data_IF_780382754878
#
_entry.id   IF_780382754878
#
_cell.length_a   1.000
_cell.length_b   1.000
_cell.length_c   1.000
_cell.angle_alpha   90.00
_cell.angle_beta   90.00
_cell.angle_gamma   90.00
#
_symmetry.space_group_name_H-M   'P 1'
#
loop_
_entity.id
_entity.type
_entity.pdbx_description
1 polymer ?
#
# COMPACT_ATOMS: atom_id res chain seq x y z
N UNK A 1 5.53 12.93 20.13
CA UNK A 1 5.83 11.66 21.25
C UNK A 1 5.58 10.68 20.29
N UNK A 2 6.36 10.08 19.15
CA UNK A 2 5.64 8.88 18.42
C UNK A 2 6.00 7.91 19.62
N UNK A 3 5.26 6.98 19.58
CA UNK A 3 5.24 5.75 20.83
C UNK A 3 5.67 4.89 19.66
N UNK A 4 6.82 4.14 19.25
CA UNK A 4 7.53 3.34 18.65
C UNK A 4 6.64 1.96 18.60
N UNK A 5 5.70 1.80 17.79
CA UNK A 5 4.52 0.48 18.12
C UNK A 5 5.22 -0.28 17.65
N UNK A 6 5.63 -1.32 19.01
CA UNK A 6 6.23 -2.54 18.40
C UNK A 6 6.00 -3.32 17.06
N UNK A 7 4.82 -3.69 17.37
CA UNK A 7 4.08 -4.50 15.97
C UNK A 7 4.68 -4.14 14.30
N UNK A 8 5.28 -2.84 14.29
CA UNK A 8 6.28 -2.18 13.20
C UNK A 8 7.66 -2.44 13.24
N UNK A 9 8.22 -3.26 13.81
CA UNK A 9 9.92 -3.14 14.22
C UNK A 9 10.44 -4.00 12.80
N UNK A 10 9.87 -4.74 12.83
CA UNK A 10 9.77 -5.91 11.58
C UNK A 10 9.52 -5.70 10.08
N UNK A 11 8.49 -4.62 9.88
CA UNK A 11 7.88 -3.96 8.73
C UNK A 11 9.10 -3.35 7.88
N UNK A 12 8.96 -4.08 6.75
CA UNK A 12 9.72 -4.04 5.58
C UNK A 12 9.00 -3.20 4.31
N UNK A 13 9.16 -1.63 4.13
CA UNK A 13 8.73 -1.24 2.60
C UNK A 13 9.37 -1.58 1.83
N UNK A 14 8.69 -1.78 0.50
CA UNK A 14 9.18 -1.88 -0.49
C UNK A 14 8.83 -1.82 -1.66
N UNK A 15 9.12 -1.56 -2.55
CA UNK A 15 8.55 -1.01 -4.20
C UNK A 15 7.29 -2.47 -4.66
N UNK A 16 6.31 -2.25 -4.95
CA UNK A 16 5.56 -3.58 -5.27
C UNK A 16 6.32 -3.66 -7.35
N UNK A 17 5.76 -4.69 -6.96
CA UNK A 17 6.04 -4.93 -8.35
C UNK A 17 5.21 -5.89 -9.94
N UNK A 18 5.04 -6.16 -11.14
CA UNK A 18 4.00 -6.99 -11.39
C UNK A 18 4.02 -8.66 -11.23
N UNK A 19 4.95 -9.03 -10.68
CA UNK A 19 5.11 -10.14 -10.05
C UNK A 19 4.44 -10.22 -8.38
N UNK A 20 3.97 -9.03 -8.26
CA UNK A 20 3.09 -9.23 -7.12
C UNK A 20 1.99 -9.04 -7.10
N UNK A 21 1.36 -9.20 -7.95
CA UNK A 21 -0.07 -9.16 -8.73
C UNK A 21 -1.02 -10.56 -8.10
N UNK A 22 0.17 -11.16 -8.07
CA UNK A 22 -0.65 -12.50 -7.10
C UNK A 22 -1.33 -12.54 -5.99
N UNK A 23 -0.12 -11.99 -5.41
CA UNK A 23 -0.49 -11.96 -4.01
C UNK A 23 -1.29 -10.43 -3.47
N UNK A 24 -1.23 -9.70 -4.36
CA UNK A 24 -2.13 -8.54 -3.89
C UNK A 24 -3.83 -8.80 -4.36
N UNK A 25 -4.03 -9.41 -5.27
CA UNK A 25 -5.00 -9.83 -5.65
C UNK A 25 -5.70 -11.09 -4.73
N UNK A 26 -4.86 -11.51 -4.20
CA UNK A 26 -5.39 -12.42 -2.89
C UNK A 26 -5.52 -11.10 -1.65
N UNK A 27 -4.62 -10.82 -1.58
CA UNK A 27 -5.08 -9.53 -0.38
C UNK A 27 -6.55 -9.16 -0.29
N UNK A 28 -6.74 -8.33 -1.64
CA UNK A 28 -7.50 -7.35 -1.84
C UNK A 28 -9.15 -8.57 -1.79
N UNK A 29 -8.78 -10.05 -1.63
CA UNK A 29 -9.84 -10.59 -1.72
C UNK A 29 -10.37 -10.97 -0.13
N UNK A 30 -9.19 -11.12 0.75
CA UNK A 30 -8.76 -11.14 1.94
C UNK A 30 -9.37 -10.14 2.88
N UNK A 31 -8.35 -9.01 2.66
CA UNK A 31 -8.51 -7.75 3.72
C UNK A 31 -9.92 -7.80 3.97
N UNK A 32 -9.63 -7.08 5.14
CA UNK A 32 -11.30 -6.51 6.24
C UNK A 32 -11.52 -5.26 5.40
N UNK A 33 -10.59 -4.57 4.96
CA UNK A 33 -10.59 -3.25 5.04
C UNK A 33 -9.86 -2.94 3.62
N UNK A 34 -10.62 -2.57 2.54
CA UNK A 34 -10.37 -2.46 1.24
C UNK A 34 -10.71 -0.88 0.67
N UNK A 35 -10.39 0.14 0.61
CA UNK A 35 -10.72 1.21 -0.31
C UNK A 35 -9.07 1.14 -1.70
N UNK A 36 -10.54 1.40 -2.76
CA UNK A 36 -9.99 1.17 -4.51
C UNK A 36 -10.87 1.81 -4.54
N UNK A 37 -10.03 3.07 -5.54
CA UNK A 37 -10.88 3.65 -6.63
C UNK A 37 -10.79 3.63 -7.18
N UNK A 38 -12.23 3.42 -8.32
CA UNK A 38 -12.20 3.30 -9.45
C UNK A 38 -11.40 4.26 -10.80
N UNK A 39 -10.69 3.69 -11.84
CA UNK A 39 -9.96 4.18 -12.54
C UNK A 39 -10.29 3.92 -13.74
N UNK A 40 -9.88 4.53 -14.86
CA UNK A 40 -9.50 3.19 -15.85
C UNK A 40 -8.65 2.87 -16.12
N UNK A 41 -7.54 3.12 -15.20
CA UNK A 41 -6.48 2.18 -14.79
C UNK A 41 -6.67 0.86 -13.87
N UNK A 42 -6.07 -0.44 -14.27
CA UNK A 42 -6.17 -1.86 -13.33
C UNK A 42 -5.06 -1.30 -12.14
N UNK A 43 -5.12 -1.87 -11.39
CA UNK A 43 -4.46 -2.12 -10.08
C UNK A 43 -3.14 -2.30 -10.87
N UNK A 44 -3.10 -3.17 -11.33
CA UNK A 44 -1.88 -3.94 -11.72
C UNK A 44 -1.17 -2.99 -12.84
N UNK A 45 -1.90 -2.13 -13.37
CA UNK A 45 -1.12 -0.96 -14.17
C UNK A 45 0.16 0.17 -13.28
N UNK A 46 -0.09 0.13 -12.40
CA UNK A 46 0.12 1.06 -11.53
C UNK A 46 1.21 0.21 -10.67
N UNK A 47 1.57 -1.06 -10.64
CA UNK A 47 2.91 -1.57 -10.25
C UNK A 47 3.73 -1.20 -11.19
N UNK A 48 5.44 -1.16 -10.32
CA UNK A 48 6.31 -1.48 -11.05
C UNK A 48 6.85 1.06 -10.93
N UNK A 49 5.52 0.98 -10.66
CA UNK A 49 5.65 2.71 -10.59
C UNK A 49 6.32 3.21 -9.29
N UNK A 50 6.88 4.19 -8.94
CA UNK A 50 7.69 4.83 -7.78
C UNK A 50 6.59 5.01 -6.62
N UNK A 51 5.03 5.27 -7.01
CA UNK A 51 3.83 5.55 -6.08
C UNK A 51 3.17 4.26 -5.85
N UNK A 52 3.78 3.09 -5.85
CA UNK A 52 3.47 1.76 -5.19
C UNK A 52 3.98 0.88 -4.48
N UNK A 53 3.65 0.74 -3.20
CA UNK A 53 4.32 0.49 -2.35
C UNK A 53 4.03 -0.82 -1.27
N UNK A 54 4.24 -1.61 -0.91
CA UNK A 54 3.65 -2.53 0.71
C UNK A 54 4.52 -2.38 1.51
N UNK A 55 4.39 -3.07 2.36
CA UNK A 55 4.46 -3.23 3.97
C UNK A 55 4.60 -5.32 3.99
N UNK A 56 5.63 -5.20 4.00
CA UNK A 56 5.75 -7.02 4.98
C UNK A 56 6.11 -6.98 5.76
N UNK A 57 5.23 -8.18 6.75
CA UNK A 57 5.93 -8.41 8.08
C UNK A 57 6.34 -10.09 8.29
N UNK A 58 7.52 -10.29 8.57
CA UNK A 58 7.84 -11.92 8.50
C UNK A 58 7.74 -12.26 6.90
N UNK A 59 8.17 -11.73 5.66
CA UNK A 59 7.95 -12.32 4.29
C UNK A 59 6.20 -11.97 3.74
N UNK A 60 5.41 -12.10 4.47
CA UNK A 60 3.98 -11.48 4.06
C UNK A 60 3.25 -10.13 3.85
N UNK A 61 2.96 -10.00 2.55
CA UNK A 61 2.37 -8.79 2.26
C UNK A 61 1.03 -8.51 3.36
N UNK A 62 1.33 -7.38 4.48
CA UNK A 62 0.46 -6.69 5.54
C UNK A 62 -0.56 -5.54 5.02
N UNK A 63 -0.46 -5.06 3.84
CA UNK A 63 -0.49 -3.99 3.52
C UNK A 63 0.08 -3.09 2.16
N UNK A 64 -0.50 -2.08 1.78
CA UNK A 64 -0.16 -1.73 0.39
C UNK A 64 -1.12 -0.55 0.08
N UNK A 65 -0.15 0.06 -0.64
CA UNK A 65 -0.57 1.35 -1.43
C UNK A 65 -0.19 2.10 -2.37
N UNK A 66 -1.16 3.09 -3.44
CA UNK A 66 -0.75 3.17 -4.76
C UNK A 66 -0.96 4.78 -4.39
N UNK A 67 0.08 5.35 -5.44
CA UNK A 67 -0.56 6.78 -5.39
C UNK A 67 -0.05 7.31 -6.90
N UNK A 68 -0.48 8.68 -7.86
CA UNK A 68 0.00 8.36 -8.89
C UNK A 68 -0.34 10.03 -8.72
N UNK A 69 0.70 10.86 -9.60
CA UNK A 69 -0.02 11.99 -10.02
C UNK A 69 -0.76 12.27 -11.60
N UNK A 70 -1.82 13.25 -11.10
CA UNK A 70 -2.97 12.87 -12.33
C UNK A 70 -3.90 13.97 -11.98
N UNK A 71 -3.69 15.36 -12.54
CA UNK A 71 -2.20 16.01 -12.90
C UNK A 71 -1.31 16.29 -12.08
N UNK A 72 -0.31 16.47 -11.91
CA UNK A 72 0.76 17.48 -11.36
C UNK A 72 0.36 18.82 -10.95
N UNK A 73 0.75 19.36 -9.83
CA UNK A 73 1.52 18.65 -8.73
C UNK A 73 0.98 17.56 -7.95
N UNK A 74 -0.67 17.80 -8.00
CA UNK A 74 -1.56 16.72 -7.21
C UNK A 74 -1.32 15.25 -7.36
N UNK A 75 -1.48 14.67 -6.34
CA UNK A 75 -1.27 13.28 -6.42
C UNK A 75 -2.34 12.41 -5.74
N UNK A 76 -2.48 11.60 -6.51
CA UNK A 76 -4.17 10.54 -5.91
C UNK A 76 -3.62 9.60 -5.51
N UNK A 77 -4.50 9.19 -4.54
CA UNK A 77 -4.45 7.24 -3.94
C UNK A 77 -5.31 6.47 -5.10
N UNK A 78 -5.18 5.79 -5.49
CA UNK A 78 -5.04 4.58 -6.58
C UNK A 78 -5.52 3.35 -6.16
N UNK A 79 -4.89 2.75 -4.88
CA UNK A 79 -5.25 2.10 -3.85
C UNK A 79 -4.32 1.86 -2.71
N UNK A 80 -5.51 1.21 -1.47
CA UNK A 80 -5.11 1.13 -0.13
C UNK A 80 -6.00 -0.13 0.63
N UNK A 81 -5.00 -0.79 1.27
CA UNK A 81 -5.33 -2.25 1.57
C UNK A 81 -4.46 -2.51 3.03
N UNK A 82 -5.29 -2.77 3.78
CA UNK A 82 -4.16 -3.53 4.55
C UNK A 82 -5.01 -4.82 5.77
N UNK A 83 -4.40 -5.29 6.37
CA UNK A 83 -4.91 -6.59 7.37
C UNK A 83 -5.66 -5.61 8.54
N UNK A 84 -6.54 -5.85 9.20
CA UNK A 84 -7.80 -5.39 9.94
C UNK A 84 -7.49 -5.51 11.22
N UNK A 85 -6.51 -6.25 11.72
CA UNK A 85 -6.03 -6.39 13.10
C UNK A 85 -5.36 -5.27 13.85
N UNK A 86 -4.89 -4.51 13.09
CA UNK A 86 -4.07 -3.13 13.83
C UNK A 86 -4.79 -1.95 13.19
N UNK A 87 -4.64 -0.85 14.19
CA UNK A 87 -4.83 0.68 13.52
C UNK A 87 -5.04 0.91 12.29
N UNK A 88 -5.43 1.28 11.76
CA UNK A 88 -5.90 1.52 10.42
C UNK A 88 -5.18 3.00 10.10
N UNK A 89 -5.19 4.24 10.73
CA UNK A 89 -4.76 5.14 10.62
C UNK A 89 -3.11 4.87 10.91
N UNK A 90 -2.64 4.37 11.75
CA UNK A 90 -1.02 4.19 11.53
C UNK A 90 -0.65 3.18 10.32
N UNK A 91 -1.82 2.13 9.88
CA UNK A 91 -1.09 1.69 8.89
C UNK A 91 -0.89 2.24 8.07
N UNK A 92 -1.97 3.45 7.49
CA UNK A 92 -2.19 4.51 6.53
C UNK A 92 -0.76 5.33 6.67
N UNK A 93 -1.12 5.94 7.59
CA UNK A 93 0.42 7.09 8.39
C UNK A 93 1.92 6.36 7.66
N UNK A 94 2.15 4.73 7.77
CA UNK A 94 3.41 4.34 7.64
C UNK A 94 3.36 4.25 6.24
N UNK A 95 2.40 3.79 5.29
CA UNK A 95 2.00 3.64 4.09
C UNK A 95 2.43 5.15 3.14
N UNK A 96 1.72 6.16 3.38
CA UNK A 96 1.92 7.10 3.15
C UNK A 96 3.14 7.66 3.40
N UNK A 97 4.03 7.48 4.32
CA UNK A 97 5.34 7.82 4.54
C UNK A 97 6.50 7.21 3.90
N UNK A 98 6.26 5.90 3.01
CA UNK A 98 6.86 5.13 2.03
C UNK A 98 6.53 5.57 0.71
N UNK A 99 5.64 5.96 0.76
CA UNK A 99 5.45 6.33 -0.75
C UNK A 99 5.91 7.93 -1.13
N UNK A 100 6.18 7.46 -2.63
CA UNK A 100 6.48 9.07 -3.48
C UNK A 100 5.72 8.83 -4.52
N UNK A 101 4.90 9.91 -4.60
CA UNK A 101 4.50 10.11 -5.69
C UNK A 101 5.22 10.39 -7.43
N UNK A 102 4.19 9.34 -7.67
CA UNK A 102 5.14 9.72 -9.55
C UNK A 102 4.55 10.19 -10.62
#
# INVERSE_FOLDING_TARGET
MELANPIFNNALMRPLRRADNAELTWFLRNARYTHVHVDWYTLADWLDQPGAVGMEIEGALVGFLVAGADPLPASWLRGVAFIGEWPPGTMLERLLGAVVPA
#
